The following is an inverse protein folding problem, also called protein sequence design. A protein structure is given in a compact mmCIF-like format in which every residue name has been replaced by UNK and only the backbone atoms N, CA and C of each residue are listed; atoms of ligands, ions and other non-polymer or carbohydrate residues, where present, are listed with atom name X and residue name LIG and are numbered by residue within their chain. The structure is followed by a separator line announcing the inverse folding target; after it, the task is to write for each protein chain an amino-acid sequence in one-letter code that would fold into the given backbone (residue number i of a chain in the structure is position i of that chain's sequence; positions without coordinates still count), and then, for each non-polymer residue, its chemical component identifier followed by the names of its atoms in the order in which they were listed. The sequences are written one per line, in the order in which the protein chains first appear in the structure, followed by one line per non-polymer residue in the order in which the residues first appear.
data_IF_174198790627
#
_entry.id   IF_174198790627
#
_cell.length_a   1.000
_cell.length_b   1.000
_cell.length_c   1.000
_cell.angle_alpha   90.00
_cell.angle_beta   90.00
_cell.angle_gamma   90.00
#
_symmetry.space_group_name_H-M   'P 1'
#
loop_
_entity.id
_entity.type
_entity.pdbx_description
1 polymer ?
#
# COMPACT_ATOMS: atom_id res chain seq x y z
N UNK A 1 -0.07 0.72 -19.36
CA UNK A 1 1.52 1.20 -18.85
C UNK A 1 2.11 0.05 -18.38
N UNK A 2 3.82 0.45 -19.13
CA UNK A 2 4.33 -0.59 -18.96
C UNK A 2 4.99 -1.30 -17.73
N UNK A 3 4.28 -2.62 -18.30
CA UNK A 3 5.06 -3.94 -17.19
C UNK A 3 6.52 -3.37 -16.77
N UNK A 4 7.36 -3.18 -17.20
CA UNK A 4 8.64 -2.64 -16.68
C UNK A 4 8.77 -2.03 -15.80
N UNK A 5 8.10 -0.80 -15.70
CA UNK A 5 8.25 0.60 -14.71
C UNK A 5 7.82 -0.77 -12.91
N UNK A 6 6.89 -1.83 -13.16
CA UNK A 6 6.32 -1.85 -11.62
C UNK A 6 7.31 -2.59 -10.84
N UNK A 7 8.19 -3.57 -11.28
CA UNK A 7 9.55 -3.76 -10.63
C UNK A 7 10.32 -2.46 -9.53
N UNK A 8 10.51 -1.41 -10.60
CA UNK A 8 10.88 -0.14 -9.89
C UNK A 8 10.22 0.35 -9.17
N UNK A 9 8.78 0.45 -9.26
CA UNK A 9 7.60 0.86 -7.91
C UNK A 9 7.81 0.16 -6.79
N UNK A 10 7.52 -1.22 -7.49
CA UNK A 10 7.37 -1.80 -5.99
C UNK A 10 8.53 -1.61 -5.21
N UNK A 11 9.67 -1.94 -5.76
CA UNK A 11 11.25 -1.64 -5.36
C UNK A 11 11.29 -0.07 -4.22
N UNK A 12 10.26 1.21 -4.62
CA UNK A 12 10.57 2.12 -3.96
C UNK A 12 9.72 1.80 -2.55
N UNK A 13 8.59 1.02 -3.07
CA UNK A 13 7.61 0.69 -1.69
C UNK A 13 8.45 -0.04 -0.78
N UNK A 14 9.15 -0.86 -1.01
CA UNK A 14 9.97 -1.37 -0.17
C UNK A 14 11.05 -0.90 0.34
N UNK A 15 11.77 0.56 -0.39
CA UNK A 15 12.86 1.10 0.36
C UNK A 15 11.69 1.60 1.73
N UNK A 16 10.51 2.71 1.20
CA UNK A 16 10.06 3.20 2.30
C UNK A 16 9.69 1.87 3.30
N UNK A 17 9.55 0.45 3.51
CA UNK A 17 9.16 -0.10 4.16
C UNK A 17 10.28 -0.58 4.98
N UNK A 18 11.56 -0.22 4.29
CA UNK A 18 13.11 -0.33 5.78
C UNK A 18 13.24 0.67 6.30
N UNK A 19 12.64 2.20 5.73
CA UNK A 19 12.57 3.67 6.12
C UNK A 19 11.78 2.89 7.75
N UNK A 20 10.75 2.44 7.32
CA UNK A 20 9.73 1.95 8.45
C UNK A 20 10.12 1.83 9.33
N UNK A 21 11.13 0.17 8.94
CA UNK A 21 11.70 -0.48 10.13
C UNK A 21 12.68 0.14 10.83
N UNK A 22 13.56 1.14 10.02
CA UNK A 22 14.61 2.07 10.81
C UNK A 22 14.16 2.78 12.05
N UNK A 23 12.76 3.38 11.87
CA UNK A 23 12.27 4.13 12.91
C UNK A 23 10.83 3.64 13.47
N UNK A 24 11.37 2.03 13.93
CA UNK A 24 10.24 1.35 14.84
C UNK A 24 8.81 1.54 14.03
N UNK A 25 9.23 1.38 13.28
CA UNK A 25 7.62 1.55 12.76
C UNK A 25 6.92 -0.26 12.17
N UNK A 26 6.21 -0.49 11.78
CA UNK A 26 5.90 -2.01 11.28
C UNK A 26 6.21 -1.50 9.90
N UNK A 27 7.20 -2.47 9.26
CA UNK A 27 7.55 -2.35 7.87
C UNK A 27 7.19 -2.42 6.40
N UNK A 28 6.03 -1.11 6.40
CA UNK A 28 4.75 -0.99 5.22
C UNK A 28 5.40 0.52 4.37
N UNK A 29 6.03 0.06 2.78
CA UNK A 29 5.42 1.33 2.51
C UNK A 29 4.67 1.54 1.17
N UNK A 30 4.63 2.69 0.42
CA UNK A 30 3.34 2.55 -0.49
C UNK A 30 3.54 3.97 -1.15
N UNK A 31 3.21 3.85 -2.51
CA UNK A 31 3.31 4.85 -3.56
C UNK A 31 2.17 4.54 -4.38
N UNK A 32 1.90 5.92 -4.33
CA UNK A 32 0.21 6.51 -5.74
C UNK A 32 1.34 6.39 -6.91
N UNK A 33 0.82 5.79 -7.93
CA UNK A 33 1.56 6.59 -9.42
C UNK A 33 0.19 6.83 -10.09
N UNK A 34 0.37 8.27 -10.93
CA UNK A 34 -0.26 8.38 -11.83
C UNK A 34 0.02 8.07 -13.48
N UNK A 35 -0.77 7.12 -13.79
CA UNK A 35 -0.62 6.51 -14.59
C UNK A 35 -0.18 6.82 -16.30
N UNK A 36 -1.20 8.24 -16.86
CA UNK A 36 -0.93 8.78 -17.91
C UNK A 36 0.14 9.38 -18.04
N UNK A 37 1.27 9.38 -17.05
CA UNK A 37 2.74 10.10 -17.38
C UNK A 37 3.19 9.28 -16.24
N UNK A 38 3.31 8.46 -15.62
CA UNK A 38 3.99 7.66 -14.49
C UNK A 38 4.70 8.78 -13.35
N UNK A 39 4.29 9.56 -13.14
CA UNK A 39 4.41 10.45 -12.07
C UNK A 39 4.07 9.92 -10.81
N UNK A 40 5.20 9.36 -9.72
CA UNK A 40 4.80 9.17 -8.46
C UNK A 40 3.89 10.46 -7.96
N UNK A 41 2.79 10.44 -7.31
CA UNK A 41 1.92 11.62 -6.17
C UNK A 41 2.33 11.47 -5.35
N UNK A 42 2.48 10.30 -4.51
CA UNK A 42 2.91 9.91 -3.21
C UNK A 42 3.68 9.12 -2.72
N UNK A 43 4.14 8.97 -1.61
CA UNK A 43 5.58 7.93 -1.08
C UNK A 43 5.86 8.54 0.22
N UNK A 44 4.72 7.48 0.95
CA UNK A 44 4.73 6.89 2.65
C UNK A 44 5.40 5.69 2.95
N UNK A 45 6.04 5.71 4.44
CA UNK A 45 6.14 4.73 4.76
C UNK A 45 5.28 4.38 6.14
N UNK A 46 4.87 3.36 7.16
CA UNK A 46 3.80 3.38 8.30
C UNK A 46 4.65 4.57 9.00
N UNK A 47 3.59 5.52 10.09
CA UNK A 47 4.19 6.40 10.91
C UNK A 47 3.04 6.48 12.33
N UNK A 48 2.72 5.48 12.43
CA UNK A 48 1.45 5.11 13.46
C UNK A 48 2.03 5.24 14.66
N UNK A 49 3.55 5.03 15.36
CA UNK A 49 4.02 5.91 15.99
C UNK A 49 4.78 6.96 15.96
N UNK A 50 5.26 7.71 14.75
CA UNK A 50 6.02 9.10 14.89
C UNK A 50 5.23 9.91 14.97
N UNK A 51 3.73 9.52 14.08
CA UNK A 51 2.48 10.86 14.57
C UNK A 51 1.47 10.29 15.27
N UNK A 52 1.87 9.27 15.88
CA UNK A 52 0.70 9.01 17.37
C UNK A 52 -0.44 8.72 16.83
N UNK A 53 -0.83 8.10 15.39
CA UNK A 53 -2.05 7.40 15.25
C UNK A 53 -2.00 6.49 14.54
N UNK A 54 -2.95 5.21 15.37
CA UNK A 54 -3.48 3.81 15.00
C UNK A 54 -3.98 3.61 13.47
N UNK A 55 -4.27 5.01 13.00
CA UNK A 55 -4.59 4.84 11.39
C UNK A 55 -3.62 5.28 10.06
N UNK A 56 -2.46 5.69 10.73
CA UNK A 56 -1.43 6.62 9.91
C UNK A 56 -0.53 5.06 8.98
N UNK A 57 -1.66 4.15 8.63
CA UNK A 57 -0.80 3.42 7.82
C UNK A 57 0.21 4.16 6.58
N UNK A 58 0.61 3.24 5.58
CA UNK A 58 1.29 3.88 4.38
C UNK A 58 0.47 4.48 3.74
N UNK A 59 -0.72 2.89 3.40
CA UNK A 59 -1.46 3.41 2.09
C UNK A 59 -2.38 4.49 2.70
N UNK A 60 -2.38 4.61 3.52
CA UNK A 60 -3.82 6.30 4.59
C UNK A 60 -2.87 7.24 3.75
N UNK A 61 -1.68 7.83 4.42
CA UNK A 61 -1.26 8.83 4.00
C UNK A 61 -1.18 9.20 2.76
N UNK A 62 -0.67 7.65 1.78
CA UNK A 62 -0.23 8.28 0.68
C UNK A 62 -1.61 8.25 -0.35
N UNK A 63 -2.69 8.29 0.05
CA UNK A 63 -4.21 8.07 -0.56
C UNK A 63 -4.27 9.24 -0.40
N UNK A 64 -4.22 9.81 1.20
CA UNK A 64 -4.71 11.37 1.30
C UNK A 64 -3.85 12.76 0.76
N UNK A 65 -2.59 12.06 0.51
CA UNK A 65 -1.44 13.45 -0.20
C UNK A 65 -1.38 13.21 -1.87
N UNK A 66 -2.36 11.88 -2.34
CA UNK A 66 -2.43 12.39 -3.48
C UNK A 66 -3.72 13.01 -4.01
N UNK A 67 -4.66 12.49 -3.02
CA UNK A 67 -6.00 13.59 -3.28
C UNK A 67 -5.64 14.98 -3.54
N UNK A 68 -4.64 15.39 -2.48
CA UNK A 68 -4.50 16.62 -2.32
C UNK A 68 -3.45 17.22 -3.41
N UNK A 69 -2.47 16.68 -3.97
CA UNK A 69 -1.73 16.82 -4.92
C UNK A 69 -2.44 16.85 -6.56
N UNK A 70 -3.78 15.78 -6.47
CA UNK A 70 -4.37 16.39 -7.99
C UNK A 70 -5.64 17.42 -7.91
N UNK A 71 -5.53 17.78 -6.45
CA UNK A 71 -7.19 18.55 -6.04
C UNK A 71 -8.61 17.66 -6.53
N UNK A 72 -8.38 15.70 -5.89
CA UNK A 72 -9.29 15.30 -6.77
C UNK A 72 -9.58 14.86 -5.51
N UNK A 73 -10.69 14.01 -5.31
CA UNK A 73 -11.21 13.03 -4.23
C UNK A 73 -11.24 11.47 -4.61
N UNK A 74 -11.11 11.63 -6.29
CA UNK A 74 -10.72 10.26 -6.59
C UNK A 74 -9.58 10.42 -7.58
N UNK A 75 -8.97 9.26 -7.48
CA UNK A 75 -7.55 8.42 -7.98
C UNK A 75 -8.21 7.25 -9.35
N UNK A 76 -9.01 8.01 -10.35
CA UNK A 76 -9.28 7.01 -11.19
C UNK A 76 -8.25 6.41 -12.12
N UNK A 77 -7.49 7.58 -12.08
CA UNK A 77 -5.98 7.76 -12.91
C UNK A 77 -4.93 6.95 -12.71
N UNK A 78 -4.68 6.30 -11.23
CA UNK A 78 -3.84 5.75 -10.27
C UNK A 78 -3.14 4.65 -10.43
N UNK A 79 -2.28 3.99 -9.97
CA UNK A 79 -1.92 3.15 -9.30
C UNK A 79 -1.03 2.87 -8.11
N UNK A 80 -1.38 1.86 -7.46
CA UNK A 80 -0.93 1.89 -5.91
C UNK A 80 0.12 0.74 -5.93
N UNK A 81 1.17 0.98 -5.20
CA UNK A 81 2.63 -0.11 -4.77
C UNK A 81 2.17 0.00 -3.85
N UNK A 82 1.73 -1.38 -2.75
CA UNK A 82 2.28 -1.17 -1.54
C UNK A 82 3.24 -2.59 -1.02
N UNK A 83 4.05 -2.54 0.11
CA UNK A 83 4.77 -3.50 0.00
C UNK A 83 4.06 -5.08 0.98
N UNK A 84 2.97 -4.93 1.33
CA UNK A 84 1.86 -5.96 2.48
C UNK A 84 0.73 -5.62 1.63
N UNK A 85 0.10 -6.89 1.79
CA UNK A 85 -1.55 -6.75 1.53
C UNK A 85 -1.84 -5.76 2.38
N UNK A 86 -2.54 -4.75 1.65
CA UNK A 86 -3.51 -3.29 2.60
C UNK A 86 -4.53 -4.60 3.44
N UNK A 87 -4.48 -4.08 4.97
CA UNK A 87 -5.48 -4.14 5.57
C UNK A 87 -6.85 -3.94 5.61
N UNK A 88 -7.87 -4.33 6.41
CA UNK A 88 -9.72 -4.31 5.65
C UNK A 88 -9.85 -2.54 5.66
N UNK A 89 -9.30 -1.83 6.75
CA UNK A 89 -9.52 -0.59 6.41
C UNK A 89 -8.36 0.33 5.12
N UNK A 90 -7.48 0.09 4.82
CA UNK A 90 -7.13 0.04 4.09
C UNK A 90 -7.35 -0.15 2.42
N UNK A 91 -8.14 -1.57 2.58
CA UNK A 91 -8.53 -1.95 1.27
C UNK A 91 -9.98 -0.94 1.22
N UNK A 92 -10.56 -0.91 2.15
CA UNK A 92 -12.09 0.08 1.79
C UNK A 92 -11.77 1.45 1.29
N UNK A 93 -10.54 2.29 2.20
CA UNK A 93 -10.15 3.43 1.30
C UNK A 93 -9.65 3.21 0.20
N UNK A 94 -8.94 2.50 -0.44
CA UNK A 94 -8.65 2.19 -1.99
C UNK A 94 -10.00 2.24 -2.90
N UNK A 95 -10.64 1.76 -2.30
CA UNK A 95 -11.91 1.38 -2.85
C UNK A 95 -12.71 2.67 -3.53
N UNK A 96 -12.86 3.29 -1.75
CA UNK A 96 -13.43 4.91 -1.98
C UNK A 96 -12.59 5.81 -2.96
N UNK A 97 -11.16 5.86 -3.07
CA UNK A 97 -10.50 6.41 -3.95
C UNK A 97 -10.52 6.42 -5.33
N UNK A 98 -11.14 4.72 -5.30
CA UNK A 98 -11.24 4.54 -6.85
C UNK A 98 -9.82 4.54 -7.62
N UNK A 99 -9.09 3.74 -7.22
CA UNK A 99 -7.33 3.61 -7.42
C UNK A 99 -7.58 2.38 -8.58
N UNK A 100 -7.19 2.35 -9.65
CA UNK A 100 -7.14 1.35 -10.73
C UNK A 100 -6.89 0.11 -10.46
N UNK A 101 -5.18 0.07 -9.60
CA UNK A 101 -4.72 -1.17 -9.86
C UNK A 101 -4.07 -0.59 -9.05
N UNK A 102 -3.98 -2.52 -7.81
CA UNK A 102 -3.74 -2.32 -6.78
C UNK A 102 -2.24 -3.36 -6.50
N UNK A 103 -1.06 -3.43 -6.70
CA UNK A 103 0.13 -3.96 -6.49
C UNK A 103 0.41 -4.20 -5.22
N UNK A 104 0.40 -5.59 -4.49
CA UNK A 104 1.29 -5.53 -3.61
C UNK A 104 2.05 -6.61 -3.37
N UNK A 105 3.15 -7.03 -2.73
CA UNK A 105 4.42 -7.99 -2.64
C UNK A 105 3.67 -8.63 -1.79
N UNK A 106 3.99 -9.01 -0.55
CA UNK A 106 3.55 -10.04 0.40
C UNK A 106 2.33 -10.35 0.92
N UNK A 107 1.47 -11.50 0.91
CA UNK A 107 0.19 -11.44 1.61
C UNK A 107 0.48 -11.21 2.94
N UNK A 108 -0.89 -11.38 3.38
CA UNK A 108 -0.65 -10.81 4.89
C UNK A 108 -1.85 -11.54 5.55
N UNK A 109 -1.52 -12.98 5.89
CA UNK A 109 -2.76 -13.79 6.39
C UNK A 109 -3.18 -13.45 7.57
N UNK A 110 -2.83 -12.86 8.22
CA UNK A 110 -3.18 -12.54 9.86
C UNK A 110 -4.57 -10.92 9.62
N UNK A 111 -3.77 -10.06 9.11
CA UNK A 111 -4.26 -8.87 9.49
C UNK A 111 -4.73 -8.32 7.73
N UNK A 112 -4.65 -8.83 6.93
CA UNK A 112 -5.11 -8.73 5.15
C UNK A 112 -6.81 -8.26 5.22
N UNK A 113 -6.80 -7.80 4.21
CA UNK A 113 -8.19 -7.58 3.80
C UNK A 113 -8.42 -7.57 2.29
N UNK A 114 -7.80 -8.07 1.45
CA UNK A 114 -7.62 -8.31 -0.03
C UNK A 114 -8.10 -9.65 -0.24
N UNK A 115 -7.01 -10.64 -0.17
CA UNK A 115 -6.80 -11.64 -0.46
C UNK A 115 -7.16 -12.67 0.48
N UNK A 116 -7.32 -11.69 1.98
CA UNK A 116 -7.54 -12.89 3.32
C UNK A 116 -8.17 -12.10 3.70
N UNK A 117 -8.93 -12.44 5.36
CA UNK A 117 -9.87 -12.00 5.84
C UNK A 117 -11.05 -11.60 5.48
N UNK A 118 -11.59 -10.26 5.77
CA UNK A 118 -12.95 -10.30 5.44
C UNK A 118 -13.11 -9.80 3.66
N UNK A 119 -11.40 -9.79 3.33
CA UNK A 119 -11.56 -9.50 1.22
C UNK A 119 -12.58 -8.46 0.77
N UNK A 120 -12.53 -7.22 0.91
CA UNK A 120 -13.03 -5.90 1.12
C UNK A 120 -13.51 -6.30 -0.12
N UNK A 121 -13.00 -6.12 -1.29
CA UNK A 121 -13.26 -6.19 -2.77
C UNK A 121 -14.36 -6.56 -3.18
N UNK A 122 -14.70 -8.01 -2.36
CA UNK A 122 -15.78 -8.40 -2.44
C UNK A 122 -17.32 -8.81 -2.01
N UNK A 123 -16.97 -7.23 -1.03
CA UNK A 123 -18.02 -7.35 -0.22
C UNK A 123 -19.10 -6.86 -1.07
N UNK A 124 -20.45 -6.61 -0.44
CA UNK A 124 -21.62 -5.78 -1.16
C UNK A 124 -21.77 -4.89 -0.82
N UNK A 125 -21.11 -3.91 -0.07
CA UNK A 125 -20.80 -2.37 0.38
C UNK A 125 -19.51 -2.00 -0.41
N UNK A 126 -18.66 -2.88 -0.86
CA UNK A 126 -17.56 -2.14 -1.64
C UNK A 126 -17.88 -1.72 -3.67
N UNK A 127 -18.12 -0.74 -3.22
CA UNK A 127 -18.54 -0.24 -4.70
C UNK A 127 -17.62 0.18 -5.99
N UNK A 128 -16.19 -0.20 -5.80
CA UNK A 128 -15.42 -0.06 -6.60
C UNK A 128 -14.23 -1.38 -6.44
N UNK A 129 -13.76 -2.23 -7.00
CA UNK A 129 -12.95 -2.97 -6.96
C UNK A 129 -11.63 -2.73 -8.03
N UNK A 130 -10.23 -2.53 -7.89
CA UNK A 130 -9.29 -2.31 -8.75
C UNK A 130 -9.06 -3.84 -8.87
N UNK A 131 -7.69 -3.42 -10.21
CA UNK A 131 -7.40 -4.68 -10.75
C UNK A 131 -6.21 -5.30 -9.93
N UNK A 132 -6.04 -6.72 -9.20
CA UNK A 132 -4.86 -6.84 -8.20
C UNK A 132 -4.26 -7.34 -8.99
N UNK A 133 -2.75 -7.78 -8.67
CA UNK A 133 -1.49 -8.06 -8.92
C UNK A 133 -1.07 -8.37 -7.72
N UNK A 134 -0.16 -9.40 -7.03
CA UNK A 134 0.02 -9.84 -5.75
C UNK A 134 1.78 -10.36 -5.99
N UNK A 135 2.35 -10.36 -5.18
CA UNK A 135 3.54 -11.47 -5.19
C UNK A 135 4.67 -10.91 -5.37
N UNK A 136 4.57 -10.24 -6.44
CA UNK A 136 6.28 -9.12 -7.04
C UNK A 136 6.96 -8.71 -5.64
N UNK A 137 7.95 -9.32 -5.82
CA UNK A 137 9.26 -9.69 -4.34
C UNK A 137 8.83 -9.41 -3.04
N UNK A 138 7.34 -10.26 -3.63
CA UNK A 138 7.24 -11.16 -2.09
C UNK A 138 7.85 -11.60 -0.76
N UNK A 139 9.09 -12.04 -1.05
CA UNK A 139 9.93 -12.78 -0.29
C UNK A 139 10.50 -11.41 0.64
N UNK A 140 11.23 -10.75 0.19
CA UNK A 140 11.91 -9.83 0.30
C UNK A 140 11.07 -8.68 1.48
N UNK A 141 9.95 -8.75 1.84
CA UNK A 141 8.95 -8.07 2.17
C UNK A 141 8.81 -8.98 3.32
N UNK A 142 8.28 -10.26 2.96
CA UNK A 142 8.21 -11.39 4.09
C UNK A 142 8.97 -11.45 4.96
N UNK A 143 10.41 -11.53 4.19
CA UNK A 143 11.93 -11.70 5.29
C UNK A 143 11.62 -10.05 6.42
N UNK A 144 11.38 -9.17 5.26
CA UNK A 144 11.52 -7.76 6.46
C UNK A 144 10.73 -7.88 7.97
N UNK A 145 8.87 -7.76 7.44
CA UNK A 145 8.63 -8.55 8.59
C UNK A 145 8.51 -9.34 9.17
N UNK A 146 9.08 -10.38 9.00
CA UNK A 146 9.63 -11.36 9.93
C UNK A 146 11.12 -11.13 11.15
N UNK A 147 11.96 -9.87 10.46
CA UNK A 147 12.70 -9.74 11.31
C UNK A 147 12.08 -8.40 12.44
N UNK A 148 11.89 -7.81 11.55
CA UNK A 148 10.91 -6.79 12.48
C UNK A 148 10.05 -7.21 13.56
N UNK A 149 8.93 -8.15 13.46
CA UNK A 149 8.42 -9.09 14.95
C UNK A 149 9.56 -9.54 15.57
N UNK A 150 10.04 -10.56 15.25
CA UNK A 150 11.35 -10.97 15.60
C UNK A 150 12.39 -10.48 16.45
N UNK A 151 12.22 -8.69 16.64
CA UNK A 151 13.41 -8.15 17.25
C UNK A 151 12.35 -7.64 18.41
N UNK A 152 11.15 -7.57 18.32
CA UNK A 152 9.94 -7.41 19.56
C UNK A 152 9.88 -8.30 20.67
N UNK A 153 9.76 -9.87 20.30
CA UNK A 153 10.23 -10.66 21.29
C UNK A 153 11.01 -10.52 22.21
#
# INVERSE_FOLDING_TARGET
MDHDNSNLFMGLALELAHTAFDNDEVPVGAIIVQRRNSEVLAAFSNQMRGIQSSIAHAEMLAIQKAMQVIHNERLIDCDMYVSLEPCPMCAQAISFARIKNLYFAAEDKKSGGVLNGPKIFESSSCHHKPEIYSGMMAEESSELLKRFFKSKR
#
